data_IF_157286827420
#
_entry.id   IF_157286827420
#
_cell.length_a   1.000
_cell.length_b   1.000
_cell.length_c   1.000
_cell.angle_alpha   90.00
_cell.angle_beta   90.00
_cell.angle_gamma   90.00
#
_symmetry.space_group_name_H-M   'P 1'
#
loop_
_entity.id
_entity.type
_entity.pdbx_description
1 polymer ?
#
# COMPACT_ATOMS: atom_id res chain seq x y z
N UNK A 1 5.69 23.65 -27.85
CA UNK A 1 5.75 22.18 -27.35
C UNK A 1 6.08 22.06 -26.20
N UNK A 2 5.01 21.64 -25.25
CA UNK A 2 4.97 21.33 -23.77
C UNK A 2 4.31 20.09 -23.41
N UNK A 3 5.66 18.85 -23.79
CA UNK A 3 5.71 17.55 -23.20
C UNK A 3 5.78 17.63 -21.45
N UNK A 4 4.34 17.09 -21.52
CA UNK A 4 4.63 16.57 -19.81
C UNK A 4 3.07 15.64 -19.01
N UNK A 5 3.72 15.12 -18.59
CA UNK A 5 2.27 13.89 -18.27
C UNK A 5 1.18 13.13 -19.29
N UNK A 6 1.81 12.29 -20.31
CA UNK A 6 1.03 11.13 -20.41
C UNK A 6 0.12 10.57 -18.97
N UNK A 7 -0.84 10.72 -18.98
CA UNK A 7 -1.54 9.77 -17.98
C UNK A 7 -1.41 8.34 -17.85
N UNK A 8 -0.56 7.79 -17.12
CA UNK A 8 -0.39 6.05 -17.49
C UNK A 8 -1.79 5.68 -17.61
N UNK A 9 -2.21 5.90 -18.61
CA UNK A 9 -3.42 4.88 -19.75
C UNK A 9 -3.36 3.82 -19.18
N UNK A 10 -4.05 2.93 -18.80
CA UNK A 10 -4.73 1.96 -19.05
C UNK A 10 -3.82 0.69 -19.95
N UNK A 11 -2.95 0.01 -18.55
CA UNK A 11 -2.55 -1.23 -18.86
C UNK A 11 -4.20 -1.60 -18.06
N UNK A 12 -4.97 -2.50 -18.51
CA UNK A 12 -6.29 -2.85 -18.11
C UNK A 12 -6.12 -3.77 -16.85
N UNK A 13 -5.69 -3.38 -15.82
CA UNK A 13 -5.80 -3.72 -14.49
C UNK A 13 -6.91 -4.15 -14.10
N UNK A 14 -7.69 -5.47 -14.01
CA UNK A 14 -8.80 -5.33 -13.06
C UNK A 14 -8.77 -5.36 -11.76
N UNK A 15 -9.32 -4.16 -11.53
CA UNK A 15 -9.55 -3.97 -9.94
C UNK A 15 -10.36 -4.61 -9.43
N UNK A 16 -9.70 -5.63 -8.00
CA UNK A 16 -10.77 -6.97 -7.56
C UNK A 16 -11.59 -5.99 -7.19
N UNK A 17 -13.50 -7.02 -6.76
CA UNK A 17 -14.12 -6.24 -6.56
C UNK A 17 -14.62 -5.74 -4.89
N UNK A 18 -13.49 -6.20 -3.71
CA UNK A 18 -13.45 -6.21 -2.89
C UNK A 18 -12.67 -4.67 -2.69
N UNK A 19 -12.04 -4.34 -3.89
CA UNK A 19 -11.25 -3.22 -3.77
C UNK A 19 -12.03 -1.53 -4.39
N UNK A 20 -12.38 -0.79 -3.37
CA UNK A 20 -13.24 0.48 -3.91
C UNK A 20 -11.71 1.10 -4.82
N UNK A 21 -12.86 1.72 -5.97
CA UNK A 21 -11.51 2.27 -6.85
C UNK A 21 -11.21 3.65 -6.80
N UNK A 22 -12.01 4.10 -5.95
CA UNK A 22 -11.43 5.80 -5.34
C UNK A 22 -10.79 5.81 -4.89
N UNK A 23 -10.66 4.45 -3.68
CA UNK A 23 -9.57 4.52 -3.11
C UNK A 23 -7.86 3.88 -3.55
N UNK A 24 -8.57 3.31 -4.82
CA UNK A 24 -7.42 2.66 -5.40
C UNK A 24 -6.66 4.18 -6.08
N UNK A 25 -8.02 4.53 -6.40
CA UNK A 25 -7.41 5.94 -7.63
C UNK A 25 -6.41 7.29 -6.46
N UNK A 26 -6.75 7.32 -5.46
CA UNK A 26 -6.05 8.31 -4.39
C UNK A 26 -4.33 7.10 -3.61
N UNK A 27 -4.42 5.97 -3.79
CA UNK A 27 -3.49 5.48 -3.37
C UNK A 27 -2.13 6.02 -4.77
N UNK A 28 -2.47 5.76 -5.60
CA UNK A 28 -1.96 5.98 -7.23
C UNK A 28 -1.55 7.73 -7.37
N UNK A 29 -2.58 8.04 -7.15
CA UNK A 29 -2.52 9.53 -6.71
C UNK A 29 -0.81 10.18 -5.83
N UNK A 30 -1.22 9.29 -4.84
CA UNK A 30 -0.02 9.73 -3.50
C UNK A 30 0.88 9.23 -3.89
N UNK A 31 1.31 8.15 -4.51
CA UNK A 31 2.30 7.70 -5.25
C UNK A 31 2.92 8.43 -5.86
N UNK A 32 2.08 9.17 -6.87
CA UNK A 32 3.41 10.30 -7.89
C UNK A 32 3.50 11.24 -7.05
N UNK A 33 2.86 11.64 -6.33
CA UNK A 33 2.91 13.09 -5.80
C UNK A 33 4.59 12.59 -4.74
N UNK A 34 4.36 11.35 -4.30
CA UNK A 34 5.64 11.02 -3.91
C UNK A 34 7.27 11.01 -4.35
N UNK A 35 7.01 11.19 -6.03
CA UNK A 35 7.85 10.85 -6.97
C UNK A 35 8.01 9.20 -6.60
N UNK A 36 6.86 8.59 -6.33
CA UNK A 36 7.41 6.98 -6.65
C UNK A 36 6.21 6.12 -7.27
N UNK A 37 6.03 7.04 -8.80
CA UNK A 37 4.79 6.20 -9.61
C UNK A 37 5.01 4.52 -9.58
N UNK A 38 3.64 4.24 -9.47
CA UNK A 38 3.69 2.68 -9.94
C UNK A 38 4.17 2.02 -11.01
N UNK A 39 4.63 1.34 -10.79
CA UNK A 39 4.80 0.00 -12.04
C UNK A 39 3.78 -0.70 -12.49
N UNK A 40 3.22 -1.09 -13.89
CA UNK A 40 2.35 -1.79 -14.12
C UNK A 40 2.39 -3.01 -13.72
N UNK A 41 3.39 -3.72 -13.18
CA UNK A 41 4.00 -5.14 -12.50
C UNK A 41 3.57 -5.13 -10.96
N UNK A 42 4.08 -3.46 -10.68
CA UNK A 42 3.97 -3.25 -8.64
C UNK A 42 2.20 -3.65 -8.52
N UNK A 43 1.75 -2.30 -9.13
CA UNK A 43 0.56 -2.33 -9.62
C UNK A 43 -0.23 -3.77 -9.29
N UNK A 44 0.03 -4.91 -10.44
CA UNK A 44 -0.68 -6.24 -10.19
C UNK A 44 -0.08 -6.42 -9.09
N UNK A 45 0.83 -6.55 -8.61
CA UNK A 45 1.12 -7.51 -7.32
C UNK A 45 -0.25 -6.57 -6.46
N UNK A 46 0.50 -5.39 -5.89
CA UNK A 46 -0.12 -4.65 -4.88
C UNK A 46 -2.12 -5.44 -5.10
N UNK A 47 -2.84 -4.77 -6.33
CA UNK A 47 -4.12 -5.51 -6.49
C UNK A 47 -4.07 -6.86 -6.21
N UNK A 48 -3.31 -7.96 -6.13
CA UNK A 48 -3.14 -9.19 -6.18
C UNK A 48 -3.37 -9.76 -4.16
N UNK A 49 -2.33 -8.62 -3.78
CA UNK A 49 -2.26 -8.33 -2.55
C UNK A 49 -3.68 -8.27 -2.00
N UNK A 50 -4.12 -6.86 -2.03
CA UNK A 50 -5.39 -6.58 -1.57
C UNK A 50 -6.41 -7.39 -1.94
N UNK A 51 -6.58 -8.54 -3.06
CA UNK A 51 -7.35 -9.80 -3.07
C UNK A 51 -7.18 -10.09 -1.72
N UNK A 52 -6.26 -10.41 -1.63
CA UNK A 52 -5.97 -11.46 -0.86
C UNK A 52 -6.47 -11.25 0.96
N UNK A 53 -6.46 -9.73 1.21
CA UNK A 53 -6.63 -8.97 2.41
C UNK A 53 -8.12 -9.22 2.40
N UNK A 54 -8.83 -10.03 1.62
CA UNK A 54 -10.36 -9.84 1.49
C UNK A 54 -11.39 -8.26 2.16
N UNK A 55 -11.63 -8.81 2.84
CA UNK A 55 -12.83 -7.34 3.37
C UNK A 55 -12.45 -6.45 4.25
N UNK A 56 -10.80 -6.28 4.45
CA UNK A 56 -9.89 -5.66 4.86
C UNK A 56 -9.14 -4.60 3.65
N UNK A 57 -9.19 -4.89 2.43
CA UNK A 57 -8.54 -4.94 1.73
C UNK A 57 -8.43 -2.77 1.33
N UNK A 58 -9.92 -2.70 1.81
CA UNK A 58 -9.77 -0.85 1.59
C UNK A 58 -9.13 -0.06 3.14
N UNK A 59 -9.39 -1.32 4.21
CA UNK A 59 -8.91 0.03 5.12
C UNK A 59 -7.28 -0.04 5.03
N UNK A 60 -6.43 -1.23 4.77
CA UNK A 60 -5.41 -1.44 4.49
C UNK A 60 -5.42 -0.39 2.98
N UNK A 61 -5.42 0.05 2.40
CA UNK A 61 -4.93 1.20 1.01
C UNK A 61 -5.55 2.36 1.72
N UNK A 62 -6.42 2.26 2.65
CA UNK A 62 -6.78 4.13 3.30
C UNK A 62 -5.43 4.32 4.32
N UNK A 63 -4.99 2.92 4.83
CA UNK A 63 -3.74 3.41 5.66
C UNK A 63 -2.32 3.56 5.51
N UNK A 64 -2.11 2.95 3.82
CA UNK A 64 -0.96 3.11 3.42
C UNK A 64 -0.92 4.47 2.36
N UNK A 65 -2.37 5.21 2.29
CA UNK A 65 -2.74 6.78 2.03
C UNK A 65 -1.86 7.40 2.85
N UNK A 66 -2.80 7.40 4.17
CA UNK A 66 -2.70 8.20 5.46
C UNK A 66 -1.31 8.38 6.00
N UNK A 67 -0.44 7.38 5.77
CA UNK A 67 0.90 6.77 5.95
C UNK A 67 1.78 7.09 5.40
N UNK A 68 1.20 7.88 4.11
CA UNK A 68 1.98 7.50 2.70
C UNK A 68 2.99 6.76 2.57
N UNK A 69 2.64 5.56 2.73
CA UNK A 69 3.70 4.36 2.57
C UNK A 69 3.18 4.04 0.61
N UNK A 70 4.58 3.75 0.10
CA UNK A 70 4.78 2.68 -0.84
C UNK A 70 4.55 1.61 -1.07
N UNK A 71 3.82 1.12 -0.14
CA UNK A 71 3.07 -0.50 0.33
C UNK A 71 1.80 -0.31 0.54
N UNK A 72 1.02 -1.44 0.23
CA UNK A 72 -0.42 -1.44 1.20
C UNK A 72 -0.32 -2.64 2.33
N UNK A 73 -0.46 -2.06 3.34
CA UNK A 73 -0.22 -2.68 4.70
C UNK A 73 -0.97 -3.94 5.17
N UNK A 74 -0.20 -4.57 5.69
CA UNK A 74 -1.38 -5.98 6.22
C UNK A 74 -2.09 -5.25 7.21
N UNK A 75 -3.73 -6.31 6.74
CA UNK A 75 -4.84 -6.20 8.08
C UNK A 75 -4.47 -6.38 9.08
N UNK A 76 -4.55 -6.18 10.15
CA UNK A 76 -3.72 -6.03 11.42
C UNK A 76 -2.02 -6.08 11.65
N UNK A 77 -2.05 -4.68 10.69
CA UNK A 77 -0.14 -4.22 11.47
C UNK A 77 -0.77 -3.20 12.47
N UNK A 78 -0.92 -4.11 13.44
CA UNK A 78 -0.85 -3.00 15.29
C UNK A 78 0.56 -3.10 14.70
N UNK A 79 0.34 -1.49 14.73
CA UNK A 79 1.36 -0.66 14.96
C UNK A 79 2.17 -1.06 15.70
N UNK A 80 3.52 -1.75 15.29
CA UNK A 80 4.73 -1.74 16.14
C UNK A 80 5.16 -0.57 16.29
N UNK A 81 4.41 0.38 16.88
CA UNK A 81 4.99 1.81 17.39
C UNK A 81 6.17 1.36 17.83
N UNK A 82 7.15 2.44 17.64
CA UNK A 82 8.95 2.60 17.68
C UNK A 82 8.54 3.31 19.58
N UNK A 83 7.98 1.88 19.85
CA UNK A 83 9.18 1.67 21.44
C UNK A 83 10.85 1.34 20.98
N UNK A 84 11.74 1.83 21.85
CA UNK A 84 13.15 1.79 21.48
C UNK A 84 13.13 0.35 21.66
N UNK A 85 13.44 -0.74 20.44
CA UNK A 85 14.28 -1.95 20.16
C UNK A 85 15.06 -2.27 21.93
N UNK A 86 14.92 -2.47 22.83
CA UNK A 86 15.29 -3.49 23.79
C UNK A 86 15.27 -4.80 23.18
N UNK A 87 16.05 -5.60 22.98
CA UNK A 87 16.97 -6.98 22.84
C UNK A 87 16.52 -7.91 23.89
N UNK A 88 15.77 -9.15 23.71
CA UNK A 88 15.50 -10.32 24.25
C UNK A 88 16.72 -10.47 24.66
N UNK A 89 17.49 -10.41 25.78
CA UNK A 89 18.47 -11.41 26.05
C UNK A 89 17.67 -12.19 27.91
N UNK A 90 17.46 -13.63 27.23
CA UNK A 90 16.83 -14.21 28.05
C UNK A 90 17.52 -14.70 29.24
N UNK A 91 16.79 -15.60 30.34
CA UNK A 91 17.34 -16.62 31.43
C UNK A 91 18.33 -16.00 32.52
N UNK A 92 18.73 -16.85 33.98
CA UNK A 92 18.47 -17.42 34.58
C UNK A 92 17.45 -17.67 36.19
N UNK A 93 16.84 -17.64 36.66
CA UNK A 93 16.70 -17.97 38.05
C UNK A 93 18.19 -17.94 38.86
N UNK A 94 18.27 -17.32 39.98
CA UNK A 94 19.22 -17.69 41.47
C UNK A 94 18.52 -16.90 42.07
#
# INVERSE_FOLDING_TARGET
>A
FSLSCQPICNSALKIPSNVNVDHWKSFIQMREEINNPLTPSGAKALLKKLEEYGIDANQSLINAIIGNYSNVLEPNYERVSCGPSRTHHNLLER
#
